data_IF_468342211069
#
_entry.id   IF_468342211069
#
_cell.length_a   1.000
_cell.length_b   1.000
_cell.length_c   1.000
_cell.angle_alpha   90.00
_cell.angle_beta   90.00
_cell.angle_gamma   90.00
#
_symmetry.space_group_name_H-M   'P 1'
#
loop_
_entity.id
_entity.type
_entity.pdbx_description
1 polymer ?
#
# COMPACT_ATOMS: atom_id res chain seq x y z
N UNK A 1 -36.47 18.23 -20.36
CA UNK A 1 -36.67 16.59 -20.50
C UNK A 1 -35.82 16.00 -21.36
N UNK A 2 -35.13 16.51 -22.78
CA UNK A 2 -33.60 16.02 -23.56
C UNK A 2 -32.74 15.76 -22.57
N UNK A 3 -32.22 16.40 -21.40
CA UNK A 3 -30.90 16.43 -20.60
C UNK A 3 -30.97 15.11 -20.32
N UNK A 4 -32.61 14.79 -19.89
CA UNK A 4 -32.30 13.40 -18.87
C UNK A 4 -32.24 12.06 -19.35
N UNK A 5 -33.03 11.94 -20.75
CA UNK A 5 -32.96 11.18 -21.63
C UNK A 5 -31.43 10.60 -22.13
N UNK A 6 -30.22 12.03 -22.43
CA UNK A 6 -28.79 11.97 -22.85
C UNK A 6 -28.57 11.27 -21.20
N UNK A 7 -28.64 11.26 -20.49
CA UNK A 7 -28.07 10.93 -18.82
C UNK A 7 -28.19 9.60 -18.55
N UNK A 8 -29.37 8.65 -18.72
CA UNK A 8 -29.94 7.67 -18.73
C UNK A 8 -29.26 6.83 -19.92
N UNK A 9 -29.33 7.74 -21.16
CA UNK A 9 -28.58 6.38 -22.22
C UNK A 9 -26.82 6.28 -21.80
N UNK A 10 -26.52 7.54 -21.37
CA UNK A 10 -25.03 7.48 -20.68
C UNK A 10 -24.80 6.27 -19.78
N UNK A 11 -25.19 6.40 -18.77
CA UNK A 11 -25.99 5.11 -17.44
C UNK A 11 -25.85 3.65 -18.29
N UNK A 12 -26.56 3.55 -18.76
CA UNK A 12 -26.86 1.87 -19.31
C UNK A 12 -25.89 1.79 -20.69
N UNK A 13 -25.02 2.60 -20.81
CA UNK A 13 -23.58 2.05 -21.91
C UNK A 13 -22.68 2.16 -20.91
N UNK A 14 -22.59 2.73 -19.39
CA UNK A 14 -21.22 2.58 -18.94
C UNK A 14 -21.69 0.82 -17.90
N UNK A 15 -22.72 0.78 -17.80
CA UNK A 15 -23.02 -0.23 -16.66
C UNK A 15 -23.12 -1.53 -17.95
N UNK A 16 -23.08 -1.51 -18.96
CA UNK A 16 -22.03 -2.64 -19.92
C UNK A 16 -20.54 -2.86 -20.35
N UNK A 17 -19.89 -1.72 -19.78
CA UNK A 17 -18.42 -2.01 -19.77
C UNK A 17 -17.98 -2.56 -18.32
N UNK A 18 -18.75 -1.90 -17.39
CA UNK A 18 -18.29 -2.65 -15.97
C UNK A 18 -18.51 -3.90 -15.84
N UNK A 19 -19.81 -4.42 -16.63
CA UNK A 19 -20.45 -5.79 -16.79
C UNK A 19 -19.30 -7.13 -17.18
N UNK A 20 -18.57 -6.49 -18.79
CA UNK A 20 -17.59 -7.12 -19.65
C UNK A 20 -16.82 -7.05 -18.98
N UNK A 21 -15.99 -6.28 -18.20
CA UNK A 21 -14.55 -6.01 -17.78
C UNK A 21 -14.44 -6.80 -16.37
N UNK A 22 -15.16 -6.54 -15.60
CA UNK A 22 -15.62 -8.13 -14.67
C UNK A 22 -15.44 -9.45 -15.12
N UNK A 23 -16.20 -9.88 -15.91
CA UNK A 23 -16.01 -10.89 -16.66
C UNK A 23 -14.73 -11.35 -16.91
N UNK A 24 -13.48 -10.18 -17.61
CA UNK A 24 -12.49 -10.87 -17.82
C UNK A 24 -11.58 -10.57 -16.71
N UNK A 25 -12.08 -10.20 -15.52
CA UNK A 25 -10.75 -10.19 -14.11
C UNK A 25 -10.95 -11.30 -13.92
N UNK A 26 -11.81 -11.93 -13.30
CA UNK A 26 -12.43 -13.34 -13.04
C UNK A 26 -11.31 -14.82 -14.07
N UNK A 27 -11.60 -14.70 -15.68
CA UNK A 27 -10.61 -15.18 -16.33
C UNK A 27 -9.31 -15.27 -16.12
N UNK A 28 -8.42 -13.98 -15.95
CA UNK A 28 -7.19 -13.36 -15.65
C UNK A 28 -7.05 -14.48 -14.40
N UNK A 29 -7.57 -14.57 -13.18
CA UNK A 29 -7.46 -15.17 -12.10
C UNK A 29 -7.29 -16.72 -11.72
N UNK A 30 -8.33 -17.20 -12.60
CA UNK A 30 -7.77 -18.81 -12.99
C UNK A 30 -6.80 -18.89 -13.88
N UNK A 31 -6.22 -18.37 -14.78
CA UNK A 31 -5.02 -18.11 -15.51
C UNK A 31 -3.79 -18.75 -14.45
N UNK A 32 -3.38 -16.93 -13.80
CA UNK A 32 -2.50 -17.05 -12.76
C UNK A 32 -2.55 -18.39 -11.73
N UNK A 33 -3.09 -18.95 -11.12
CA UNK A 33 -3.69 -19.70 -10.51
C UNK A 33 -3.05 -20.95 -11.12
N UNK A 34 -3.47 -21.66 -12.39
CA UNK A 34 -2.63 -22.56 -13.35
C UNK A 34 -1.17 -23.00 -13.48
N UNK A 35 -1.01 -21.56 -13.64
CA UNK A 35 0.63 -21.28 -14.23
C UNK A 35 1.45 -21.43 -12.78
N UNK A 36 1.01 -20.81 -11.68
CA UNK A 36 1.82 -20.77 -10.34
C UNK A 36 1.54 -21.97 -9.92
N UNK A 37 0.94 -23.60 -10.10
CA UNK A 37 0.46 -24.71 -10.05
C UNK A 37 1.74 -25.33 -11.05
N UNK A 38 1.88 -25.25 -12.67
CA UNK A 38 2.93 -25.35 -13.28
C UNK A 38 3.70 -25.28 -13.23
N UNK A 39 4.71 -23.95 -12.43
CA UNK A 39 5.73 -23.64 -12.10
C UNK A 39 6.39 -24.10 -10.88
N UNK A 40 5.68 -24.26 -9.80
CA UNK A 40 5.85 -25.32 -8.60
C UNK A 40 6.56 -26.85 -9.37
N UNK A 41 5.10 -27.39 -10.09
CA UNK A 41 5.59 -28.43 -10.64
C UNK A 41 7.12 -28.72 -11.68
N UNK A 42 7.28 -27.90 -12.55
CA UNK A 42 8.69 -27.86 -12.69
C UNK A 42 9.66 -27.50 -12.01
N UNK A 43 9.82 -26.45 -10.97
CA UNK A 43 10.59 -26.54 -9.97
C UNK A 43 10.88 -27.57 -9.17
N UNK A 44 10.11 -28.31 -8.55
CA UNK A 44 10.35 -29.84 -7.76
C UNK A 44 10.79 -30.76 -9.06
N UNK A 45 10.48 -30.84 -10.14
CA UNK A 45 11.27 -31.42 -11.14
C UNK A 45 12.63 -31.54 -11.43
N UNK A 46 12.75 -30.03 -11.65
CA UNK A 46 14.21 -29.42 -11.74
C UNK A 46 15.15 -29.91 -10.70
N UNK A 47 14.53 -30.17 -9.23
CA UNK A 47 15.51 -30.25 -8.07
C UNK A 47 15.84 -32.03 -7.85
N UNK A 48 14.65 -32.46 -8.30
CA UNK A 48 14.72 -34.26 -7.99
C UNK A 48 16.47 -34.68 -9.36
N UNK A 49 15.76 -33.98 -10.24
CA UNK A 49 16.91 -33.68 -11.47
C UNK A 49 18.31 -33.58 -11.41
N UNK A 50 18.64 -31.74 -10.33
CA UNK A 50 20.05 -31.84 -10.69
C UNK A 50 20.93 -32.49 -9.15
N UNK A 51 19.77 -33.08 -8.51
CA UNK A 51 20.09 -34.20 -7.51
C UNK A 51 20.52 -35.54 -7.96
N UNK A 52 19.57 -36.09 -8.95
CA UNK A 52 20.07 -37.24 -10.01
C UNK A 52 21.62 -37.06 -10.49
N UNK A 53 21.81 -35.77 -10.70
CA UNK A 53 22.48 -35.94 -11.45
C UNK A 53 24.08 -35.53 -10.82
N UNK A 54 23.69 -34.95 -9.64
CA UNK A 54 24.91 -35.27 -8.30
C UNK A 54 25.35 -36.07 -7.83
N UNK A 55 24.19 -37.20 -8.09
CA UNK A 55 24.62 -38.57 -7.32
C UNK A 55 25.21 -39.11 -8.29
N UNK A 56 24.78 -38.96 -9.91
CA UNK A 56 25.60 -39.30 -10.92
C UNK A 56 27.18 -39.09 -11.33
N UNK A 57 27.44 -37.36 -11.08
CA UNK A 57 28.76 -37.58 -10.98
C UNK A 57 29.78 -38.02 -10.11
N UNK A 58 29.03 -38.33 -8.72
CA UNK A 58 29.67 -38.56 -7.52
C UNK A 58 29.99 -39.95 -7.82
N UNK A 59 29.08 -41.04 -8.65
CA UNK A 59 29.54 -42.19 -8.91
C UNK A 59 30.76 -42.51 -10.02
N UNK A 60 30.42 -41.88 -11.08
CA UNK A 60 31.35 -41.50 -12.26
C UNK A 60 32.78 -40.84 -11.48
N UNK A 61 33.11 -40.14 -10.56
CA UNK A 61 34.61 -39.86 -9.75
C UNK A 61 34.73 -40.71 -8.96
N UNK A 62 33.92 -41.82 -8.50
CA UNK A 62 34.38 -42.96 -8.16
C UNK A 62 35.27 -43.95 -8.78
N UNK A 63 34.33 -44.21 -9.92
CA UNK A 63 34.78 -45.19 -10.85
C UNK A 63 36.26 -44.38 -11.67
N UNK A 64 35.96 -43.55 -11.61
CA UNK A 64 37.55 -42.74 -12.13
C UNK A 64 38.40 -43.23 -10.95
N UNK A 65 38.09 -43.05 -9.75
CA UNK A 65 39.24 -43.50 -8.41
C UNK A 65 39.85 -44.73 -8.85
N UNK A 66 38.67 -45.96 -8.75
CA UNK A 66 38.63 -47.15 -8.75
C UNK A 66 39.63 -47.89 -10.28
N UNK A 67 39.55 -46.78 -11.43
CA UNK A 67 40.53 -46.89 -12.53
C UNK A 67 42.04 -46.59 -12.19
N UNK A 68 42.04 -45.63 -11.39
CA UNK A 68 43.49 -45.33 -10.57
C UNK A 68 43.90 -45.95 -10.03
N UNK A 69 43.71 -46.51 -9.05
CA UNK A 69 44.03 -46.79 -7.78
C UNK A 69 44.17 -48.89 -7.81
N UNK A 70 44.16 -49.26 -9.10
CA UNK A 70 44.26 -51.03 -8.96
C UNK A 70 45.55 -51.25 -10.66
N UNK A 71 45.88 -52.45 -10.48
CA UNK A 71 46.01 -53.34 -11.38
C UNK A 71 44.97 -53.79 -11.78
N UNK A 72 43.72 -53.45 -12.27
CA UNK A 72 43.04 -54.00 -12.67
C UNK A 72 43.09 -54.99 -14.01
N UNK A 73 42.62 -56.20 -13.61
CA UNK A 73 42.65 -56.86 -14.97
C UNK A 73 42.13 -56.56 -16.31
N UNK A 74 42.70 -56.72 -17.40
CA UNK A 74 42.14 -56.01 -18.53
C UNK A 74 40.66 -56.10 -19.28
N UNK A 75 40.51 -57.23 -18.89
CA UNK A 75 38.60 -57.33 -18.93
C UNK A 75 37.47 -56.67 -18.07
N UNK A 76 38.03 -56.58 -16.64
CA UNK A 76 37.64 -54.96 -15.85
C UNK A 76 37.62 -54.07 -16.00
N UNK A 77 38.68 -53.56 -16.07
CA UNK A 77 39.46 -52.30 -16.98
C UNK A 77 38.08 -52.26 -18.29
N UNK A 78 37.98 -53.24 -19.06
CA UNK A 78 36.96 -52.57 -20.54
C UNK A 78 35.69 -52.70 -19.83
N UNK A 79 34.95 -53.62 -18.98
CA UNK A 79 33.95 -53.36 -18.38
C UNK A 79 33.68 -52.18 -17.81
N UNK A 80 34.71 -51.30 -16.76
CA UNK A 80 34.37 -50.19 -16.24
C UNK A 80 34.39 -48.97 -17.30
N UNK A 81 35.74 -49.53 -18.78
CA UNK A 81 35.12 -48.55 -19.74
C UNK A 81 33.71 -48.28 -20.42
N UNK A 82 33.15 -49.28 -20.25
CA UNK A 82 32.20 -49.81 -21.46
C UNK A 82 31.17 -48.76 -20.28
N UNK A 83 30.48 -49.06 -18.77
CA UNK A 83 30.23 -48.54 -17.63
C UNK A 83 30.24 -46.96 -17.74
N UNK A 84 31.57 -46.34 -17.70
CA UNK A 84 31.74 -44.85 -17.65
C UNK A 84 31.16 -44.37 -18.97
N UNK A 85 31.38 -44.50 -20.21
CA UNK A 85 30.84 -44.07 -21.34
C UNK A 85 29.19 -44.01 -21.87
N UNK A 86 28.41 -44.93 -21.13
CA UNK A 86 27.35 -45.38 -20.98
C UNK A 86 26.71 -44.34 -19.93
N UNK A 87 27.44 -44.44 -18.57
CA UNK A 87 26.70 -43.61 -17.58
C UNK A 87 27.05 -41.62 -18.01
N UNK A 88 28.16 -41.66 -19.16
CA UNK A 88 28.85 -40.04 -19.61
C UNK A 88 27.54 -39.69 -20.89
N UNK A 89 26.93 -40.74 -21.24
CA UNK A 89 25.72 -40.61 -22.30
C UNK A 89 24.75 -40.27 -21.61
N UNK A 90 24.45 -40.80 -20.35
CA UNK A 90 23.17 -40.52 -19.87
C UNK A 90 23.32 -39.33 -18.51
N UNK A 91 24.57 -38.58 -18.44
CA UNK A 91 24.98 -37.68 -17.59
C UNK A 91 24.67 -36.57 -18.78
N UNK A 92 25.10 -36.51 -20.28
CA UNK A 92 24.94 -35.57 -21.14
C UNK A 92 23.60 -35.61 -21.85
N UNK A 93 22.89 -36.37 -21.86
CA UNK A 93 21.46 -36.35 -21.89
C UNK A 93 20.60 -35.62 -21.08
N UNK A 94 20.91 -35.82 -19.84
CA UNK A 94 20.33 -35.10 -18.51
C UNK A 94 21.14 -33.72 -18.40
N UNK A 95 21.84 -33.48 -18.79
CA UNK A 95 21.99 -32.01 -18.32
C UNK A 95 21.60 -31.11 -19.94
N UNK A 96 21.79 -32.14 -21.22
CA UNK A 96 20.48 -31.02 -22.03
C UNK A 96 19.02 -30.98 -21.68
N UNK A 97 18.53 -31.97 -20.88
CA UNK A 97 17.18 -31.67 -20.53
C UNK A 97 16.70 -31.01 -19.14
N UNK A 98 18.21 -30.84 -18.40
CA UNK A 98 17.91 -29.49 -17.77
C UNK A 98 18.26 -28.03 -17.79
N UNK A 99 18.82 -27.91 -18.82
CA UNK A 99 18.74 -26.66 -19.64
C UNK A 99 17.68 -26.63 -20.41
N UNK A 100 16.81 -27.64 -21.38
CA UNK A 100 15.87 -27.52 -21.87
C UNK A 100 14.65 -26.90 -21.01
N UNK A 101 14.57 -27.37 -19.84
CA UNK A 101 13.54 -26.93 -18.34
C UNK A 101 13.88 -25.89 -17.79
N UNK A 102 15.48 -25.53 -17.98
CA UNK A 102 15.86 -23.94 -17.12
C UNK A 102 15.27 -23.04 -18.47
N UNK A 103 15.47 -23.21 -19.55
CA UNK A 103 14.46 -22.24 -20.54
C UNK A 103 13.30 -22.55 -20.70
N UNK A 104 12.15 -23.70 -20.63
CA UNK A 104 11.07 -23.04 -20.22
C UNK A 104 10.48 -22.44 -19.31
N UNK A 105 11.12 -22.96 -17.91
CA UNK A 105 11.00 -21.55 -16.62
C UNK A 105 10.93 -20.44 -16.48
N UNK A 106 12.06 -19.68 -17.25
CA UNK A 106 12.53 -18.31 -17.86
C UNK A 106 11.21 -18.02 -18.83
N UNK A 107 11.13 -18.60 -19.67
CA UNK A 107 9.81 -18.06 -20.40
C UNK A 107 8.51 -18.02 -19.76
N UNK A 108 8.18 -19.25 -18.74
CA UNK A 108 7.01 -19.30 -18.07
C UNK A 108 6.95 -17.81 -16.85
N UNK A 109 8.25 -17.78 -16.54
CA UNK A 109 8.41 -16.55 -15.28
C UNK A 109 8.44 -15.64 -16.05
N UNK A 110 8.42 -14.93 -17.46
CA UNK A 110 7.82 -14.04 -18.38
C UNK A 110 6.87 -13.81 -18.68
N UNK A 111 6.29 -14.77 -18.84
CA UNK A 111 4.69 -14.70 -18.94
C UNK A 111 3.96 -14.56 -18.10
N UNK A 112 4.05 -15.71 -16.68
CA UNK A 112 3.73 -14.77 -15.27
C UNK A 112 3.81 -13.32 -15.02
N UNK A 113 5.41 -12.47 -15.20
CA UNK A 113 5.06 -10.65 -15.07
C UNK A 113 4.30 -10.67 -16.10
N UNK A 114 4.22 -10.71 -17.15
CA UNK A 114 3.38 -9.77 -18.46
C UNK A 114 1.66 -10.08 -17.55
N UNK A 115 1.49 -11.15 -17.37
CA UNK A 115 -0.13 -11.34 -16.91
C UNK A 115 -0.39 -10.79 -15.51
N UNK A 116 0.88 -10.81 -14.34
CA UNK A 116 0.78 -9.50 -13.02
C UNK A 116 0.57 -8.16 -13.90
N UNK A 117 1.71 -7.74 -14.79
CA UNK A 117 1.48 -6.35 -14.90
C UNK A 117 -0.22 -6.15 -15.50
N UNK A 118 -0.64 -6.81 -16.74
CA UNK A 118 -2.39 -6.85 -17.14
C UNK A 118 -3.07 -7.12 -16.28
N UNK A 119 -3.00 -7.64 -15.10
CA UNK A 119 -3.83 -7.72 -13.99
C UNK A 119 -3.73 -5.68 -12.85
N UNK A 120 -2.61 -6.17 -12.61
CA UNK A 120 -2.27 -4.40 -12.73
C UNK A 120 -3.07 -3.21 -13.10
N UNK A 121 -2.47 -3.52 -14.74
CA UNK A 121 -2.97 -2.31 -15.58
C UNK A 121 -5.07 -2.41 -15.11
N UNK A 122 -5.81 -3.88 -14.86
CA UNK A 122 -7.13 -3.68 -15.02
C UNK A 122 -7.35 -3.22 -13.38
N UNK A 123 -6.74 -3.91 -12.39
CA UNK A 123 -6.99 -2.97 -10.79
C UNK A 123 -6.86 -1.37 -11.20
N UNK A 124 -5.70 -0.87 -12.17
CA UNK A 124 -5.92 0.68 -11.97
C UNK A 124 -7.22 0.94 -13.01
N UNK A 125 -7.63 0.37 -13.91
CA UNK A 125 -9.31 0.57 -14.60
C UNK A 125 -9.89 0.42 -13.52
N UNK A 126 -10.13 -0.36 -12.65
CA UNK A 126 -11.02 -0.62 -11.89
C UNK A 126 -11.44 0.26 -10.79
N UNK A 127 -10.44 0.91 -10.21
CA UNK A 127 -10.38 2.20 -9.67
C UNK A 127 -11.14 3.69 -10.41
N UNK A 128 -10.46 3.51 -11.34
CA UNK A 128 -11.00 4.42 -12.53
C UNK A 128 -12.29 4.54 -12.54
N UNK A 129 -12.78 3.53 -12.10
CA UNK A 129 -14.34 2.56 -12.50
C UNK A 129 -14.92 3.30 -11.67
N UNK A 130 -14.50 2.69 -10.06
CA UNK A 130 -15.11 3.13 -9.34
C UNK A 130 -15.46 4.62 -8.87
N UNK A 131 -14.38 5.36 -9.67
CA UNK A 131 -14.34 6.91 -9.40
C UNK A 131 -15.34 7.86 -10.46
N UNK A 132 -16.05 6.82 -11.49
CA UNK A 132 -16.95 6.93 -12.26
C UNK A 132 -17.64 6.93 -12.02
N UNK A 133 -18.39 5.67 -10.98
CA UNK A 133 -19.62 5.00 -10.67
C UNK A 133 -19.36 6.33 -8.97
N UNK A 134 -18.86 6.63 -8.36
CA UNK A 134 -19.10 7.33 -7.49
C UNK A 134 -19.67 9.23 -8.21
N UNK A 135 -19.43 9.54 -9.29
CA UNK A 135 -19.34 10.29 -10.18
C UNK A 135 -21.20 10.35 -10.28
N UNK A 136 -21.40 9.30 -11.08
CA UNK A 136 -22.74 9.03 -11.26
C UNK A 136 -24.17 8.58 -10.25
N UNK A 137 -23.35 8.75 -9.29
CA UNK A 137 -24.31 8.49 -8.35
C UNK A 137 -24.18 10.01 -7.15
N UNK A 138 -22.93 10.75 -7.49
CA UNK A 138 -23.22 12.04 -6.91
C UNK A 138 -23.94 13.25 -8.59
N UNK A 139 -24.27 12.90 -9.67
CA UNK A 139 -25.05 13.30 -10.60
C UNK A 139 -26.37 13.05 -10.23
N UNK A 140 -26.67 11.62 -9.92
CA UNK A 140 -28.45 11.14 -9.44
C UNK A 140 -28.55 12.27 -8.31
N UNK A 141 -28.09 12.04 -7.32
CA UNK A 141 -28.50 12.91 -6.24
C UNK A 141 -28.56 14.49 -6.57
N UNK A 142 -27.73 14.96 -6.94
CA UNK A 142 -27.83 16.34 -7.97
C UNK A 142 -29.45 16.41 -8.81
N UNK A 143 -29.61 15.50 -9.05
CA UNK A 143 -30.77 15.73 -10.40
C UNK A 143 -32.09 15.77 -9.09
N UNK A 144 -31.97 14.17 -8.18
CA UNK A 144 -32.88 14.05 -7.03
C UNK A 144 -33.12 15.43 -6.38
N UNK A 145 -32.10 16.03 -5.71
CA UNK A 145 -32.30 17.58 -5.29
C UNK A 145 -32.94 18.81 -5.72
N UNK A 146 -32.54 18.78 -7.59
CA UNK A 146 -33.02 19.73 -8.15
C UNK A 146 -34.56 19.85 -8.28
N UNK A 147 -35.16 17.82 -8.37
CA UNK A 147 -36.51 17.79 -9.00
C UNK A 147 -37.13 17.84 -7.43
N UNK A 148 -36.68 18.05 -6.14
CA UNK A 148 -37.80 18.13 -4.84
C UNK A 148 -37.47 19.85 -4.72
N UNK A 149 -36.80 20.10 -5.14
CA UNK A 149 -36.58 21.76 -5.18
C UNK A 149 -38.04 22.39 -6.15
N UNK A 150 -37.81 21.84 -7.05
CA UNK A 150 -38.98 22.35 -8.18
C UNK A 150 -40.37 22.27 -7.71
N UNK A 151 -40.81 21.13 -6.74
CA UNK A 151 -41.81 20.73 -5.97
C UNK A 151 -42.45 21.77 -4.59
N UNK A 152 -41.59 22.33 -3.55
CA UNK A 152 -41.56 22.64 -2.66
C UNK A 152 -42.26 24.02 -3.02
N UNK A 153 -43.62 24.86 -2.52
CA UNK A 153 -43.47 25.76 -3.04
C UNK A 153 -43.33 27.09 -1.68
N UNK A 154 -42.82 28.10 -1.96
CA UNK A 154 -41.85 29.11 -1.30
C UNK A 154 -43.03 29.54 0.16
N UNK A 155 -43.11 28.58 1.40
CA UNK A 155 -43.64 29.42 2.59
C UNK A 155 -42.78 30.63 3.04
N UNK A 156 -43.11 31.60 3.09
CA UNK A 156 -43.07 33.21 3.34
C UNK A 156 -42.70 32.51 4.68
N UNK A 157 -41.99 32.45 5.60
CA UNK A 157 -41.74 32.61 7.30
C UNK A 157 -40.61 31.70 7.83
N UNK A 158 -39.70 32.78 8.17
CA UNK A 158 -38.21 32.35 9.01
C UNK A 158 -36.92 31.94 8.11
N UNK A 159 -36.55 33.73 7.50
CA UNK A 159 -35.12 33.53 7.22
C UNK A 159 -34.07 34.85 7.78
N UNK A 160 -34.64 35.18 8.74
CA UNK A 160 -34.07 36.05 9.95
C UNK A 160 -33.35 35.88 11.18
N UNK A 161 -32.85 34.50 10.99
CA UNK A 161 -31.79 34.56 12.30
C UNK A 161 -30.95 33.28 11.58
N UNK A 162 -29.89 33.74 11.02
CA UNK A 162 -28.36 33.74 10.82
C UNK A 162 -27.81 33.85 9.82
N UNK A 163 -27.95 35.10 9.29
CA UNK A 163 -26.86 36.12 8.54
C UNK A 163 -26.35 36.90 9.69
N UNK A 164 -25.28 35.92 10.42
CA UNK A 164 -24.10 36.59 10.97
C UNK A 164 -23.20 36.71 9.92
N UNK A 165 -23.02 37.85 9.61
CA UNK A 165 -21.35 38.49 9.03
C UNK A 165 -20.03 37.49 8.64
N UNK A 166 -20.47 36.75 7.47
CA UNK A 166 -19.30 36.33 7.04
C UNK A 166 -18.71 36.86 5.85
N UNK A 167 -17.76 38.46 6.51
CA UNK A 167 -17.45 39.34 5.58
C UNK A 167 -15.85 39.25 5.52
N UNK A 168 -15.23 38.44 4.76
CA UNK A 168 -14.22 38.58 4.25
C UNK A 168 -13.30 37.67 5.34
N UNK A 169 -13.32 36.58 5.36
CA UNK A 169 -12.41 35.67 5.52
C UNK A 169 -12.17 34.30 4.74
N UNK A 170 -11.38 34.33 4.29
CA UNK A 170 -10.77 33.61 3.39
C UNK A 170 -10.64 32.33 4.37
N UNK A 171 -11.33 31.23 3.48
CA UNK A 171 -11.18 29.75 4.66
C UNK A 171 -9.63 29.53 4.86
N UNK A 172 -9.95 29.75 6.54
CA UNK A 172 -9.05 29.02 7.42
C UNK A 172 -9.15 27.42 7.33
N UNK A 173 -7.88 26.56 6.55
CA UNK A 173 -7.63 25.65 6.82
C UNK A 173 -6.78 25.40 8.21
N UNK A 174 -6.79 24.05 8.47
CA UNK A 174 -6.48 23.83 9.34
C UNK A 174 -5.00 23.97 9.05
N UNK A 175 -3.73 24.59 9.73
CA UNK A 175 -2.37 23.99 9.43
C UNK A 175 -1.58 23.29 9.94
N UNK A 176 -0.59 22.59 9.47
CA UNK A 176 0.68 21.57 10.31
C UNK A 176 2.12 22.01 9.85
N UNK A 177 2.12 21.51 11.16
CA UNK A 177 4.09 22.26 11.65
C UNK A 177 4.91 20.91 11.86
N UNK A 178 6.00 20.95 11.49
CA UNK A 178 6.85 20.18 11.88
C UNK A 178 6.68 19.47 13.37
N UNK A 179 6.62 18.54 13.84
CA UNK A 179 6.73 18.29 15.12
C UNK A 179 7.81 17.07 15.70
N UNK A 180 8.43 17.02 16.58
CA UNK A 180 8.94 15.59 17.37
C UNK A 180 10.27 15.62 16.76
N UNK A 181 11.00 16.73 16.21
CA UNK A 181 12.28 16.70 14.76
C UNK A 181 13.08 16.15 15.42
N UNK A 182 13.39 15.94 16.98
CA UNK A 182 14.40 15.67 17.40
C UNK A 182 14.74 13.72 17.33
N UNK A 183 13.40 13.04 17.09
CA UNK A 183 13.19 11.83 16.95
C UNK A 183 13.11 11.57 15.89
N UNK A 184 13.51 12.42 15.00
CA UNK A 184 13.26 11.86 13.47
C UNK A 184 14.70 11.11 13.25
N UNK A 185 14.60 10.08 12.42
CA UNK A 185 15.36 9.24 11.81
C UNK A 185 15.91 9.83 10.13
N UNK A 186 16.80 10.19 9.91
CA UNK A 186 17.30 10.17 8.69
C UNK A 186 17.69 9.59 7.52
N UNK A 187 16.96 9.39 6.39
CA UNK A 187 17.21 8.15 5.45
C UNK A 187 18.34 8.60 4.70
N UNK A 188 18.82 7.17 3.70
CA UNK A 188 20.23 7.32 3.40
C UNK A 188 20.03 6.91 1.91
N UNK A 189 21.04 7.36 0.57
CA UNK A 189 21.24 5.93 -0.16
C UNK A 189 21.91 5.16 -0.06
N UNK A 190 22.23 4.42 -1.23
CA UNK A 190 23.07 3.56 -1.69
C UNK A 190 24.65 4.13 -0.89
N UNK A 191 25.18 5.48 -1.39
CA UNK A 191 26.06 6.10 -1.22
C UNK A 191 26.48 6.63 0.44
N UNK A 192 25.11 6.04 1.50
CA UNK A 192 25.37 6.83 1.94
C UNK A 192 25.34 8.21 2.83
N UNK A 193 25.22 8.76 1.80
CA UNK A 193 24.28 10.19 1.52
C UNK A 193 23.27 10.60 2.13
N UNK A 194 22.57 11.39 2.83
CA UNK A 194 21.51 11.70 3.75
C UNK A 194 20.65 11.97 2.82
N UNK A 195 19.17 11.56 2.20
CA UNK A 195 18.53 12.11 1.47
C UNK A 195 17.23 12.88 2.12
N UNK A 196 17.40 14.53 1.76
CA UNK A 196 16.40 15.05 2.34
C UNK A 196 15.28 15.40 1.33
N UNK A 197 14.83 15.02 0.59
CA UNK A 197 14.19 15.49 -0.92
C UNK A 197 12.85 15.03 -0.34
N UNK A 198 12.59 14.47 1.19
CA UNK A 198 11.25 13.96 1.32
C UNK A 198 10.46 14.91 1.68
N UNK A 199 9.04 15.47 1.19
CA UNK A 199 8.60 15.92 1.63
C UNK A 199 6.94 16.22 2.05
N UNK A 200 6.94 16.42 3.26
CA UNK A 200 5.02 15.62 3.52
C UNK A 200 4.28 16.90 3.65
N UNK A 201 3.38 17.10 3.01
CA UNK A 201 2.45 18.06 3.13
C UNK A 201 0.52 17.91 3.64
N UNK A 202 0.52 17.92 4.92
CA UNK A 202 -0.77 17.88 5.49
C UNK A 202 -1.96 18.63 5.01
N UNK A 203 -3.11 18.61 4.83
CA UNK A 203 -4.20 19.26 4.70
C UNK A 203 -5.63 18.67 5.34
N UNK A 204 -6.43 19.10 6.20
CA UNK A 204 -7.33 18.56 6.59
C UNK A 204 -8.38 19.70 6.05
N UNK A 205 -8.91 18.57 5.13
CA UNK A 205 -9.81 19.22 4.12
C UNK A 205 -11.31 19.49 4.28
N UNK A 206 -11.70 18.67 5.41
CA UNK A 206 -12.97 18.81 5.44
C UNK A 206 -13.19 18.50 7.02
N UNK A 207 -14.45 18.59 7.70
CA UNK A 207 -15.17 18.44 9.43
C UNK A 207 -14.39 19.15 10.46
N UNK A 208 -13.15 20.19 9.99
CA UNK A 208 -12.91 21.54 10.80
C UNK A 208 -13.57 22.37 9.86
N UNK A 209 -14.44 23.59 12.05
CA UNK A 209 -15.14 24.96 11.49
C UNK A 209 -13.92 25.26 12.31
N UNK A 210 -13.94 26.93 12.05
CA UNK A 210 -12.80 27.56 12.38
C UNK A 210 -14.01 28.48 13.26
N UNK A 211 -13.59 28.17 14.98
CA UNK A 211 -14.42 29.61 15.51
C UNK A 211 -13.97 30.26 16.38
N UNK A 212 -14.48 32.17 16.39
CA UNK A 212 -13.69 32.70 16.52
C UNK A 212 -13.91 33.28 18.58
N UNK A 213 -14.52 32.54 18.41
CA UNK A 213 -15.08 32.83 20.08
C UNK A 213 -13.88 31.94 21.05
N UNK A 214 -13.55 30.96 20.65
CA UNK A 214 -12.71 29.98 20.95
C UNK A 214 -11.52 30.06 20.28
N UNK A 215 -11.51 30.59 19.26
CA UNK A 215 -9.99 31.34 18.58
C UNK A 215 -9.48 30.01 18.42
N UNK A 216 -10.05 29.18 17.77
CA UNK A 216 -9.72 27.51 17.08
C UNK A 216 -10.60 26.92 16.50
N UNK A 217 -10.12 25.80 15.87
CA UNK A 217 -10.98 24.78 15.14
C UNK A 217 -11.76 23.99 15.69
N UNK A 218 -13.29 23.52 15.43
CA UNK A 218 -14.06 22.95 16.55
C UNK A 218 -14.29 21.89 15.74
N UNK A 219 -14.53 20.61 15.97
CA UNK A 219 -15.27 19.39 15.26
C UNK A 219 -16.40 18.93 16.49
N UNK A 220 -17.51 18.99 15.58
CA UNK A 220 -18.76 18.24 16.10
C UNK A 220 -18.87 16.88 16.40
N UNK A 221 -19.21 16.57 17.88
CA UNK A 221 -18.94 15.25 17.89
C UNK A 221 -19.89 14.45 17.14
N UNK A 222 -19.27 13.16 16.64
CA UNK A 222 -20.14 12.08 15.61
C UNK A 222 -19.67 12.80 14.12
N UNK A 223 -19.50 13.97 13.86
CA UNK A 223 -18.74 14.39 12.54
C UNK A 223 -17.59 13.44 12.05
N UNK A 224 -17.78 13.25 10.83
CA UNK A 224 -16.57 12.22 10.38
C UNK A 224 -15.63 13.80 9.78
N UNK A 225 -14.38 13.43 9.71
CA UNK A 225 -12.67 14.52 9.11
C UNK A 225 -12.54 14.22 8.26
N UNK A 226 -12.00 14.65 7.20
CA UNK A 226 -11.37 14.14 6.13
C UNK A 226 -9.73 14.83 6.73
N UNK A 227 -8.94 14.05 6.01
CA UNK A 227 -7.07 14.47 5.49
C UNK A 227 -6.25 13.74 4.72
N UNK A 228 -6.24 14.92 3.87
CA UNK A 228 -5.44 14.74 2.78
C UNK A 228 -3.59 14.79 2.97
N UNK A 229 -3.26 13.86 2.92
CA UNK A 229 -1.34 13.52 3.25
C UNK A 229 -1.08 13.71 1.70
N UNK A 230 -0.55 14.28 1.34
CA UNK A 230 0.62 14.80 -0.20
C UNK A 230 1.97 14.56 0.32
N UNK A 231 2.20 13.03 -0.15
CA UNK A 231 3.47 13.21 -0.03
C UNK A 231 4.44 13.25 -0.96
N UNK A 232 5.55 14.13 -1.14
CA UNK A 232 5.91 15.16 -2.49
C UNK A 232 7.89 14.25 -2.11
N UNK A 233 7.79 13.12 -2.91
CA UNK A 233 8.99 12.20 -2.54
C UNK A 233 9.42 12.11 -4.07
N UNK A 234 10.25 13.51 -4.00
CA UNK A 234 10.89 13.40 -6.04
C UNK A 234 11.84 12.80 -5.78
N UNK A 235 12.41 11.88 -7.15
CA UNK A 235 13.63 11.23 -7.10
C UNK A 235 13.87 10.08 -5.87
N UNK A 236 13.38 9.33 -5.05
CA UNK A 236 13.38 8.38 -4.10
C UNK A 236 14.34 7.32 -4.92
N UNK A 237 15.60 7.28 -3.98
CA UNK A 237 16.51 5.86 -4.59
C UNK A 237 15.74 4.80 -4.54
N UNK A 238 15.67 3.85 -5.48
CA UNK A 238 15.44 2.79 -5.44
C UNK A 238 15.35 1.77 -4.27
N UNK A 239 17.24 2.14 -3.68
CA UNK A 239 16.83 1.66 -2.41
C UNK A 239 17.16 2.70 -1.56
N UNK A 240 16.47 2.76 -0.30
CA UNK A 240 17.00 3.53 0.45
C UNK A 240 17.26 3.23 2.04
N UNK A 241 18.33 3.29 2.73
CA UNK A 241 18.64 2.48 4.05
C UNK A 241 18.53 3.95 5.04
N UNK A 242 18.25 3.02 6.09
CA UNK A 242 18.61 3.94 7.55
C UNK A 242 19.74 3.42 8.47
N UNK A 243 20.41 4.44 9.26
CA UNK A 243 21.24 4.23 10.10
C UNK A 243 20.52 4.24 11.56
N UNK A 244 20.65 3.20 12.00
CA UNK A 244 19.78 2.88 13.45
C UNK A 244 21.30 2.30 14.53
N UNK A 245 21.32 2.54 15.47
CA UNK A 245 22.06 2.51 16.72
C UNK A 245 22.24 0.84 16.81
N UNK A 246 21.03 0.75 17.34
CA UNK A 246 20.78 -0.27 17.20
C UNK A 246 21.45 -1.94 16.66
N UNK A 247 22.11 -1.56 15.53
CA UNK A 247 22.48 -1.79 14.13
C UNK A 247 24.09 -1.45 14.20
N UNK A 248 24.55 -1.40 15.23
CA UNK A 248 26.14 -0.59 14.99
C UNK A 248 26.17 0.34 13.87
N UNK A 249 25.56 1.55 13.77
CA UNK A 249 25.02 2.06 12.99
C UNK A 249 25.30 2.07 11.47
N UNK A 250 25.43 1.15 11.59
CA UNK A 250 25.44 0.30 10.05
C UNK A 250 24.09 0.91 8.90
N UNK A 251 24.03 0.70 7.49
CA UNK A 251 23.12 0.92 6.66
C UNK A 251 22.21 -0.20 6.53
N UNK A 252 20.96 0.32 6.87
CA UNK A 252 20.00 -0.99 6.59
C UNK A 252 18.80 -0.82 5.86
N UNK A 253 18.86 -1.32 5.03
CA UNK A 253 17.74 -1.27 3.87
C UNK A 253 16.32 -1.28 4.42
N UNK A 254 15.52 -0.33 4.20
CA UNK A 254 14.41 0.08 4.39
C UNK A 254 13.09 -0.67 3.71
N UNK A 255 12.48 -1.77 4.22
CA UNK A 255 11.48 -2.40 3.98
C UNK A 255 10.41 -1.74 2.99
N UNK A 256 9.77 -0.84 3.89
CA UNK A 256 8.36 -0.22 3.72
C UNK A 256 8.01 0.96 4.70
N UNK A 257 7.15 1.23 4.31
CA UNK A 257 6.64 2.85 4.98
C UNK A 257 5.29 2.65 5.47
N UNK A 258 5.19 3.21 6.46
CA UNK A 258 3.86 3.41 7.44
C UNK A 258 3.77 4.60 7.47
N UNK A 259 2.11 5.12 7.56
CA UNK A 259 1.98 7.25 7.82
C UNK A 259 0.48 6.33 8.85
N UNK A 260 0.77 7.06 9.89
CA UNK A 260 -0.32 6.68 11.51
C UNK A 260 -0.80 8.22 11.58
N UNK A 261 -2.20 8.02 11.77
CA UNK A 261 -2.55 9.45 12.02
C UNK A 261 -3.67 9.50 13.33
N UNK A 262 -3.22 10.22 14.20
CA UNK A 262 -3.26 10.36 15.58
C UNK A 262 -3.74 11.82 16.59
N UNK A 263 -4.55 11.33 17.53
CA UNK A 263 -4.70 12.50 18.13
C UNK A 263 -3.93 12.56 19.78
N UNK A 264 -3.66 13.84 19.95
CA UNK A 264 -3.14 14.36 20.66
C UNK A 264 -3.90 15.19 21.47
N UNK A 265 -3.82 14.83 23.32
CA UNK A 265 -4.35 16.05 24.06
C UNK A 265 -3.57 16.65 24.90
N UNK A 266 -4.16 17.72 24.32
CA UNK A 266 -3.36 19.60 24.84
C UNK A 266 -2.10 19.43 24.19
N UNK A 267 -0.95 19.91 24.72
CA UNK A 267 0.46 19.76 24.23
C UNK A 267 1.42 18.74 24.56
N UNK A 268 0.63 18.32 25.18
CA UNK A 268 1.98 16.75 25.58
C UNK A 268 2.23 15.26 24.72
N UNK A 269 3.44 15.13 24.52
CA UNK A 269 3.38 14.35 23.53
C UNK A 269 3.21 12.41 23.88
N UNK A 270 3.10 12.43 24.66
CA UNK A 270 3.22 10.94 25.74
C UNK A 270 2.36 10.25 25.68
N UNK A 271 1.10 10.47 25.30
CA UNK A 271 0.04 10.47 25.08
C UNK A 271 -1.00 10.86 23.82
N UNK A 272 -1.16 9.65 22.98
CA UNK A 272 -1.83 9.96 21.33
C UNK A 272 -2.70 8.56 21.49
N UNK A 273 -3.78 8.57 20.56
CA UNK A 273 -4.73 7.64 20.17
C UNK A 273 -4.90 8.10 19.17
N UNK A 274 -5.18 6.86 18.34
CA UNK A 274 -5.01 6.82 16.76
C UNK A 274 -6.44 6.83 16.36
N UNK A 275 -6.78 7.25 15.08
CA UNK A 275 -7.83 7.91 14.97
C UNK A 275 -8.28 6.58 13.72
N UNK A 276 -9.61 6.65 14.23
CA UNK A 276 -10.79 5.22 13.48
C UNK A 276 -10.99 5.63 12.00
N UNK A 277 -11.24 4.47 10.80
CA UNK A 277 -11.74 4.87 9.83
C UNK A 277 -13.42 4.66 10.27
N UNK A 278 -14.21 5.10 9.78
CA UNK A 278 -15.61 5.41 10.03
C UNK A 278 -16.65 3.92 9.83
N UNK A 279 -15.59 3.45 8.56
CA UNK A 279 -16.28 1.89 8.55
C UNK A 279 -15.82 0.60 9.34
N UNK A 280 -14.63 1.24 10.57
CA UNK A 280 -13.96 0.28 10.97
C UNK A 280 -13.89 0.62 12.07
N UNK A 281 -14.95 1.34 12.96
CA UNK A 281 -15.02 1.83 14.18
C UNK A 281 -14.08 0.53 15.68
N UNK A 282 -13.45 -0.60 14.88
CA UNK A 282 -12.75 -1.74 16.15
C UNK A 282 -11.55 -0.79 16.10
N UNK A 283 -11.05 -0.20 17.53
CA UNK A 283 -9.65 0.26 17.82
C UNK A 283 -8.91 -0.66 17.36
N UNK A 284 -8.96 -1.90 17.49
CA UNK A 284 -8.34 -2.97 16.65
C UNK A 284 -7.64 -2.72 15.00
N UNK A 285 -8.22 -2.07 14.11
CA UNK A 285 -7.77 -1.22 12.89
C UNK A 285 -7.68 0.03 12.71
N UNK A 286 -5.78 0.65 13.22
CA UNK A 286 -6.17 2.15 13.60
C UNK A 286 -6.03 2.71 12.01
N UNK A 287 -6.08 3.96 11.25
CA UNK A 287 -6.28 4.79 10.13
C UNK A 287 -4.66 4.69 9.92
N UNK A 288 -4.04 3.84 9.33
CA UNK A 288 -2.86 3.55 8.73
C UNK A 288 -2.70 3.24 7.24
N UNK A 289 -1.47 3.68 6.56
CA UNK A 289 -1.28 3.65 4.99
C UNK A 289 0.13 3.08 4.99
N UNK A 290 0.51 1.37 4.22
CA UNK A 290 1.43 0.69 4.18
C UNK A 290 1.92 0.73 2.61
N UNK A 291 3.10 0.89 2.46
CA UNK A 291 3.48 1.00 0.97
C UNK A 291 5.30 0.41 1.46
N UNK A 292 5.38 -0.45 -0.19
CA UNK A 292 6.74 -0.61 0.11
C UNK A 292 7.68 0.14 -0.67
N UNK A 293 7.02 0.82 -0.96
CA UNK A 293 7.87 2.52 -1.90
C UNK A 293 6.91 3.29 -1.83
N UNK A 294 8.02 4.35 -1.67
CA UNK A 294 8.00 5.87 -1.13
C UNK A 294 7.83 6.65 -2.73
N UNK A 295 6.90 6.43 -3.27
CA UNK A 295 6.44 7.18 -4.55
C UNK A 295 5.67 8.59 -4.21
N UNK A 296 5.49 9.47 -4.99
CA UNK A 296 4.98 10.81 -4.94
C UNK A 296 3.09 10.62 -4.76
N UNK A 297 2.31 10.46 -4.02
CA UNK A 297 1.04 10.39 -3.76
C UNK A 297 0.04 11.14 -3.17
N UNK A 298 -0.92 11.40 -3.38
CA UNK A 298 -1.77 11.83 -2.86
C UNK A 298 -2.53 10.86 -2.12
N UNK A 299 -2.46 10.78 -0.42
CA UNK A 299 -3.33 9.92 -0.04
C UNK A 299 -4.71 10.46 0.40
N UNK A 300 -5.52 10.60 0.38
CA UNK A 300 -6.93 10.42 0.98
C UNK A 300 -7.13 9.44 2.07
N UNK A 301 -7.37 10.35 2.97
CA UNK A 301 -8.19 9.51 4.32
C UNK A 301 -9.32 10.37 4.40
N UNK A 302 -10.18 9.46 4.10
CA UNK A 302 -12.03 9.68 4.13
C UNK A 302 -12.17 9.67 5.53
N UNK A 303 -13.63 10.17 5.98
CA UNK A 303 -14.23 9.46 6.78
C UNK A 303 -14.08 9.21 8.42
N UNK A 304 -12.65 9.91 8.60
CA UNK A 304 -11.76 9.41 9.79
C UNK A 304 -13.18 9.74 10.99
N UNK A 305 -12.98 9.31 11.79
CA UNK A 305 -13.64 9.48 13.25
C UNK A 305 -12.98 9.68 14.71
N UNK A 306 -12.84 10.63 15.57
CA UNK A 306 -12.46 10.35 16.36
C UNK A 306 -12.69 8.97 17.36
N UNK A 307 -11.65 8.33 18.28
CA UNK A 307 -12.02 7.33 19.00
C UNK A 307 -13.36 8.01 20.21
N UNK A 308 -13.99 6.78 20.10
CA UNK A 308 -14.99 6.31 21.47
C UNK A 308 -14.81 7.07 22.30
N UNK A 309 -13.27 6.56 23.10
CA UNK A 309 -12.51 6.61 24.18
C UNK A 309 -12.47 7.94 24.71
N UNK A 310 -12.15 8.95 23.37
CA UNK A 310 -11.68 10.31 23.95
C UNK A 310 -13.52 10.85 24.00
N UNK A 311 -14.25 10.45 23.03
CA UNK A 311 -15.92 11.22 23.18
C UNK A 311 -16.64 10.75 24.35
N UNK A 312 -16.46 9.20 25.25
CA UNK A 312 -16.62 9.05 25.75
C UNK A 312 -16.20 9.49 27.40
N UNK A 313 -15.36 10.20 27.19
CA UNK A 313 -14.79 10.57 28.46
C UNK A 313 -13.79 9.96 29.24
N UNK A 314 -13.62 8.78 28.59
CA UNK A 314 -12.70 7.59 29.08
C UNK A 314 -11.35 8.08 28.94
N UNK A 315 -11.01 8.60 28.18
CA UNK A 315 -9.58 8.25 28.43
C UNK A 315 -8.72 9.81 28.93
N UNK A 316 -7.21 9.15 29.34
CA UNK A 316 -6.73 10.43 30.21
C UNK A 316 -6.75 11.85 29.27
N UNK A 317 -6.53 11.95 27.94
CA UNK A 317 -6.33 12.81 27.14
C UNK A 317 -7.82 13.50 26.95
N UNK A 318 -8.94 12.81 27.18
CA UNK A 318 -10.23 13.77 27.10
C UNK A 318 -10.54 14.68 28.30
N UNK A 319 -9.71 14.60 29.16
CA UNK A 319 -9.97 15.98 30.51
C UNK A 319 -9.40 16.90 30.01
N UNK A 320 -8.74 17.22 28.89
CA UNK A 320 -8.06 18.50 28.28
C UNK A 320 -8.76 19.17 27.22
N UNK A 321 -9.45 18.93 26.76
CA UNK A 321 -10.48 19.86 26.19
C UNK A 321 -10.16 20.24 24.80
N UNK A 322 -8.74 20.01 25.06
CA UNK A 322 -8.04 21.07 23.37
C UNK A 322 -7.31 19.64 22.87
N UNK A 323 -7.63 19.33 21.48
CA UNK A 323 -6.87 18.27 20.78
C UNK A 323 -5.75 18.72 19.86
N UNK A 324 -4.89 18.06 19.13
CA UNK A 324 -4.03 18.20 18.04
C UNK A 324 -4.05 17.36 17.34
N UNK A 325 -4.21 17.14 15.95
CA UNK A 325 -4.08 15.88 14.82
C UNK A 325 -2.52 15.37 14.51
N UNK A 326 -2.00 14.82 14.91
CA UNK A 326 -0.63 14.76 14.45
C UNK A 326 -0.28 13.19 13.31
N UNK A 327 -0.04 13.33 12.19
CA UNK A 327 0.59 12.31 11.54
C UNK A 327 1.83 11.82 11.29
N UNK A 328 2.51 11.19 11.29
CA UNK A 328 3.86 10.52 11.46
C UNK A 328 3.77 9.71 10.66
N UNK A 329 5.06 9.58 10.30
CA UNK A 329 5.91 8.84 8.85
C UNK A 329 6.49 7.71 9.49
N UNK A 330 6.55 6.45 9.29
CA UNK A 330 7.46 5.70 9.42
C UNK A 330 8.38 4.78 8.32
N UNK A 331 9.38 4.39 9.03
CA UNK A 331 9.73 3.45 7.96
C UNK A 331 10.29 2.26 8.36
N UNK A 332 9.89 1.03 8.14
CA UNK A 332 10.06 -0.75 8.33
C UNK A 332 11.84 -1.18 8.53
N UNK A 333 12.31 -1.49 9.09
CA UNK A 333 13.50 -2.23 8.57
C UNK A 333 13.33 -3.81 8.71
N UNK A 334 12.34 -3.95 9.66
CA UNK A 334 11.80 -5.53 9.83
C UNK A 334 10.51 -5.49 9.97
N UNK A 335 10.28 -6.99 10.48
CA UNK A 335 8.50 -6.79 10.88
C UNK A 335 8.33 -6.65 11.95
N UNK A 336 9.43 -6.61 12.68
CA UNK A 336 8.86 -6.00 14.34
C UNK A 336 9.26 -4.51 14.65
N UNK A 337 9.72 -3.97 13.44
CA UNK A 337 10.01 -2.18 13.70
C UNK A 337 10.61 -1.20 13.15
N UNK A 338 9.80 -0.28 13.71
CA UNK A 338 9.17 1.13 13.03
C UNK A 338 10.12 1.66 13.45
N UNK A 339 10.59 2.89 12.55
CA UNK A 339 11.80 4.23 13.49
C UNK A 339 10.77 5.44 12.32
N UNK A 340 10.68 6.61 13.40
CA UNK A 340 9.94 7.85 12.95
C UNK A 340 10.83 8.58 11.79
N UNK A 341 10.24 8.94 10.65
CA UNK A 341 11.18 9.47 9.43
C UNK A 341 10.64 11.08 9.73
N UNK A 342 9.32 11.42 9.82
CA UNK A 342 8.21 12.69 9.93
C UNK A 342 7.09 12.60 10.96
N UNK A 343 7.45 14.24 11.16
CA UNK A 343 5.54 13.95 11.99
C UNK A 343 5.45 15.50 11.82
N UNK A 344 4.23 15.60 11.49
CA UNK A 344 3.66 16.95 11.89
C UNK A 344 2.44 17.00 12.67
N UNK A 345 2.44 17.86 12.67
CA UNK A 345 1.09 18.31 14.39
C UNK A 345 0.12 19.40 13.62
N UNK A 346 -1.23 19.14 13.59
CA UNK A 346 -2.27 20.58 13.71
C UNK A 346 -2.41 21.63 14.58
N UNK A 347 -3.01 22.46 14.12
CA UNK A 347 -3.14 23.79 14.75
C UNK A 347 -4.47 22.99 15.82
N UNK A 348 -4.54 23.79 17.18
CA UNK A 348 -5.46 23.14 18.36
C UNK A 348 -6.87 23.17 17.56
N UNK A 349 -7.18 22.06 18.16
CA UNK A 349 -8.95 22.26 17.59
C UNK A 349 -9.66 21.78 19.22
N UNK A 350 -10.73 21.62 19.15
CA UNK A 350 -11.61 21.08 20.27
C UNK A 350 -12.77 20.46 19.40
N UNK A 351 -13.20 19.42 20.64
CA UNK A 351 -14.17 18.51 19.69
C UNK A 351 -15.63 18.81 20.78
N UNK A 352 -16.86 19.11 20.29
CA UNK A 352 -17.88 20.01 20.81
C UNK A 352 -19.14 18.41 20.75
N UNK A 353 -19.50 18.44 22.14
CA UNK A 353 -20.30 17.27 22.91
C UNK A 353 -21.33 17.89 22.66
#
# INVERSE_FOLDING_TARGET
MEVNNILHAKITELEGLLTAEKASNVSLNENLDVLGSALRKQSIMRGVLEETLKNSNNHIANLERQLHEERVSENVQAEIHASFSNLQEDNDNLRAICAELRAQLIDLGKLRGEIILEKANCAILEEELKLKDRKIEHLKWTVEYFQEAENEEPDDHNLETLQIQNADCEPKNIRFKKFEMKDWNSIYDVHGTIFNSLNLKFDADQGFLWDNTFNCFINEHGTSFEVTIFLEAFEVPRHVFMKVQHYNNKLVPIRGFRIDITVLGGDNTEESIDCLAAAELDPAHPCSFVSQKLSPNRLDFQRLQFPRVILDGCSPIASRNEFRLVARLYASLTDDADFLIQSHVSDRFIILM
#
